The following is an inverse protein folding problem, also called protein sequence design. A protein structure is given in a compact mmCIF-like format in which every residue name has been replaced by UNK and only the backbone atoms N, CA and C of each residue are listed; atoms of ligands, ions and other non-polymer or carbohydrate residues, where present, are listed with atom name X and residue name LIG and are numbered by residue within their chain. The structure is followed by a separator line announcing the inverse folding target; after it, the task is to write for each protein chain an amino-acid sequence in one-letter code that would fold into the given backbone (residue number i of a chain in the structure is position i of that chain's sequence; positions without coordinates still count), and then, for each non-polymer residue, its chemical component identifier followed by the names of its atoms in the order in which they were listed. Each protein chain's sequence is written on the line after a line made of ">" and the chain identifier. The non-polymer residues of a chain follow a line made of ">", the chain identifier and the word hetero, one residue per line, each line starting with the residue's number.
data_IF_824939068862
#
_entry.id   IF_824939068862
#
_cell.length_a   1.000
_cell.length_b   1.000
_cell.length_c   1.000
_cell.angle_alpha   90.00
_cell.angle_beta   90.00
_cell.angle_gamma   90.00
#
_symmetry.space_group_name_H-M   'P 1'
#
loop_
_entity.id
_entity.type
_entity.pdbx_description
1 polymer ?
#
# COMPACT_ATOMS: atom_id res chain seq x y z
N UNK A 1 -15.67 51.50 55.04
CA UNK A 1 -14.83 50.69 53.81
C UNK A 1 -16.47 49.53 53.85
N UNK A 2 -16.57 49.93 52.97
CA UNK A 2 -17.32 48.79 51.96
C UNK A 2 -17.02 48.03 50.70
N UNK A 3 -16.80 46.82 50.74
CA UNK A 3 -16.26 45.70 49.68
C UNK A 3 -16.99 45.97 48.74
N UNK A 4 -15.93 45.72 47.13
CA UNK A 4 -16.31 46.31 46.58
C UNK A 4 -16.85 44.86 45.59
N UNK A 5 -18.07 44.77 44.97
CA UNK A 5 -18.42 43.62 44.20
C UNK A 5 -18.32 43.67 43.15
N UNK A 6 -16.90 42.77 42.35
CA UNK A 6 -16.04 42.35 41.90
C UNK A 6 -17.68 41.56 41.30
N UNK A 7 -17.87 42.14 39.99
CA UNK A 7 -19.02 41.43 38.86
C UNK A 7 -17.87 41.00 38.18
N UNK A 8 -17.86 39.76 38.46
CA UNK A 8 -16.92 39.09 36.83
C UNK A 8 -17.72 39.30 35.47
N UNK A 9 -17.29 39.50 35.31
CA UNK A 9 -17.93 39.49 33.68
C UNK A 9 -17.24 38.00 32.70
N UNK A 10 -18.41 37.25 33.07
CA UNK A 10 -18.51 35.73 31.98
C UNK A 10 -17.91 36.10 30.63
N UNK A 11 -16.88 35.74 30.43
CA UNK A 11 -16.42 35.42 29.23
C UNK A 11 -17.59 35.42 28.37
N UNK A 12 -17.48 35.55 26.47
CA UNK A 12 -18.95 35.30 26.28
C UNK A 12 -18.59 34.21 25.25
N UNK A 13 -20.04 33.46 25.98
CA UNK A 13 -19.87 32.28 25.31
C UNK A 13 -20.06 32.28 23.86
N UNK A 14 -18.93 31.20 23.37
CA UNK A 14 -18.72 31.48 21.89
C UNK A 14 -19.43 30.37 21.60
N UNK A 15 -20.82 30.59 21.64
CA UNK A 15 -22.27 29.73 20.67
C UNK A 15 -21.89 29.45 19.49
N UNK A 16 -20.83 29.30 18.49
CA UNK A 16 -20.66 28.83 17.36
C UNK A 16 -20.36 27.57 17.15
N UNK A 17 -21.45 26.96 17.20
CA UNK A 17 -21.44 25.45 16.86
C UNK A 17 -20.51 25.64 15.03
N UNK A 18 -19.24 25.39 15.45
CA UNK A 18 -18.85 25.41 13.90
C UNK A 18 -19.33 24.46 12.94
N UNK A 19 -20.30 24.35 11.90
CA UNK A 19 -20.77 23.38 11.51
C UNK A 19 -19.24 22.68 10.57
N UNK A 20 -19.39 21.27 11.35
CA UNK A 20 -18.01 20.63 10.89
C UNK A 20 -18.35 20.86 9.52
N UNK A 21 -17.21 21.19 8.18
CA UNK A 21 -16.83 20.89 7.26
C UNK A 21 -17.33 19.21 7.03
N UNK A 22 -18.52 19.01 6.31
CA UNK A 22 -18.56 17.26 6.23
C UNK A 22 -17.54 16.54 6.08
N UNK A 23 -16.87 15.72 6.71
CA UNK A 23 -15.61 15.12 6.15
C UNK A 23 -15.12 14.59 4.42
N UNK A 24 -14.32 14.89 3.70
CA UNK A 24 -14.57 14.48 2.30
C UNK A 24 -14.66 13.20 2.20
N UNK A 25 -15.65 12.67 1.57
CA UNK A 25 -16.53 11.76 1.19
C UNK A 25 -15.06 10.91 0.64
N UNK A 26 -14.63 9.95 1.29
CA UNK A 26 -13.85 8.83 1.21
C UNK A 26 -14.07 7.56 0.47
N UNK A 27 -13.82 7.40 -0.94
CA UNK A 27 -14.75 6.45 -1.43
C UNK A 27 -13.52 5.45 -1.12
N UNK A 28 -14.07 4.20 -0.62
CA UNK A 28 -12.73 3.01 -0.58
C UNK A 28 -12.97 1.88 -1.19
N UNK A 29 -12.22 1.69 -1.99
CA UNK A 29 -11.31 0.63 -2.81
C UNK A 29 -11.14 -0.28 -2.38
N UNK A 30 -12.00 -1.91 -2.16
CA UNK A 30 -11.56 -2.90 -1.65
C UNK A 30 -10.41 -3.70 -2.57
N UNK A 31 -8.47 -3.72 -1.87
CA UNK A 31 -7.64 -4.74 -2.16
C UNK A 31 -8.11 -5.98 -1.98
N UNK A 32 -8.69 -6.35 -1.09
CA UNK A 32 -8.08 -7.72 -0.72
C UNK A 32 -7.97 -7.82 0.62
N UNK A 33 -7.31 -9.78 0.50
CA UNK A 33 -6.81 -10.09 1.95
C UNK A 33 -6.36 -9.34 2.64
N UNK A 34 -5.96 -9.09 4.03
CA UNK A 34 -5.19 -8.65 4.74
C UNK A 34 -3.80 -9.55 4.63
N UNK A 35 -4.06 -10.99 4.26
CA UNK A 35 -2.64 -11.42 4.37
C UNK A 35 -1.98 -11.61 3.07
N UNK A 36 -2.80 -11.41 1.83
CA UNK A 36 -1.98 -11.45 0.55
C UNK A 36 -1.97 -10.30 0.89
N UNK A 37 -2.05 -9.15 0.76
CA UNK A 37 -1.40 -7.51 1.13
C UNK A 37 -0.32 -7.63 2.03
N UNK A 38 -0.63 -8.19 2.87
CA UNK A 38 1.01 -8.56 3.86
C UNK A 38 1.87 -9.11 3.04
N UNK A 39 1.55 -10.18 2.20
CA UNK A 39 2.61 -10.97 1.64
C UNK A 39 3.54 -9.58 0.66
N UNK A 40 2.60 -9.24 -0.46
CA UNK A 40 3.13 -8.05 -1.28
C UNK A 40 3.48 -6.79 -0.83
N UNK A 41 3.24 -6.45 0.25
CA UNK A 41 3.65 -5.29 1.26
C UNK A 41 4.90 -5.42 1.57
N UNK A 42 5.08 -6.75 2.18
CA UNK A 42 6.63 -7.12 2.84
C UNK A 42 7.87 -7.41 1.84
N UNK A 43 7.24 -7.94 0.94
CA UNK A 43 8.23 -8.09 -0.25
C UNK A 43 8.59 -6.85 -1.43
N UNK A 44 8.11 -6.13 -1.61
CA UNK A 44 7.70 -4.39 -1.70
C UNK A 44 9.25 -3.89 -0.62
N UNK A 45 8.89 -3.98 0.97
CA UNK A 45 9.68 -3.26 1.49
C UNK A 45 10.80 -3.85 2.04
N UNK A 46 11.17 -5.21 1.48
CA UNK A 46 12.53 -5.67 1.31
C UNK A 46 13.24 -5.46 0.30
N UNK A 47 12.50 -5.41 -1.05
CA UNK A 47 12.88 -4.90 -2.44
C UNK A 47 13.81 -3.74 -2.22
N UNK A 48 12.88 -2.41 -1.54
CA UNK A 48 13.20 -0.86 -1.36
C UNK A 48 14.09 -0.77 -0.90
N UNK A 49 14.37 -1.54 0.40
CA UNK A 49 16.23 -1.63 1.21
C UNK A 49 17.41 -1.45 0.48
N UNK A 50 16.91 -2.35 -1.44
CA UNK A 50 18.20 -2.12 -1.81
C UNK A 50 17.94 -1.42 -2.64
N UNK A 51 16.57 -1.05 -3.08
CA UNK A 51 16.36 -0.02 -4.50
C UNK A 51 16.22 1.54 -3.43
N UNK A 52 17.22 2.11 -2.73
CA UNK A 52 17.04 3.28 -2.31
C UNK A 52 16.71 4.31 -3.54
N UNK A 53 17.47 4.36 -4.87
CA UNK A 53 16.57 4.99 -5.97
C UNK A 53 15.45 5.29 -6.60
N UNK A 54 14.86 4.22 -5.97
CA UNK A 54 13.54 3.85 -6.31
C UNK A 54 12.22 4.24 -5.29
N UNK A 55 12.93 4.81 -3.74
CA UNK A 55 11.77 5.06 -2.60
C UNK A 55 10.46 5.73 -2.71
N UNK A 56 9.84 5.85 -2.93
CA UNK A 56 8.33 6.75 -3.18
C UNK A 56 8.79 7.82 -1.97
N UNK A 57 7.87 8.47 -2.14
CA UNK A 57 7.34 9.71 -0.88
C UNK A 57 7.01 9.12 0.63
N UNK A 58 7.38 9.97 1.21
CA UNK A 58 6.69 9.22 3.12
C UNK A 58 5.48 9.14 3.30
N UNK A 59 4.96 9.66 2.39
CA UNK A 59 3.38 9.89 2.35
C UNK A 59 2.79 9.02 1.69
N UNK A 60 3.59 7.76 1.13
CA UNK A 60 2.55 6.65 -0.01
C UNK A 60 1.90 6.14 0.39
N UNK A 61 1.28 5.70 -0.55
CA UNK A 61 0.13 5.08 -0.29
C UNK A 61 0.72 3.13 0.56
N UNK A 62 2.05 2.69 -0.41
CA UNK A 62 2.55 1.80 -0.04
C UNK A 62 3.34 1.79 1.72
N UNK A 63 3.85 3.02 1.77
CA UNK A 63 4.09 2.86 3.42
C UNK A 63 2.86 2.84 4.46
N UNK A 64 1.86 3.57 4.05
CA UNK A 64 0.81 3.63 4.52
C UNK A 64 0.35 2.36 4.77
N UNK A 65 0.12 1.18 4.10
CA UNK A 65 -0.54 0.07 3.81
C UNK A 65 0.69 -0.68 4.71
N UNK A 66 1.87 -0.59 5.10
CA UNK A 66 2.77 -1.50 5.33
C UNK A 66 2.70 -0.59 7.15
N UNK A 67 2.57 0.05 7.47
CA UNK A 67 2.14 0.99 8.88
C UNK A 67 0.65 0.54 9.26
N UNK A 68 -0.14 0.29 8.43
CA UNK A 68 -1.65 -0.13 8.64
C UNK A 68 -1.72 -1.39 8.89
N UNK A 69 -0.93 -2.54 8.07
CA UNK A 69 -1.30 -4.04 8.21
C UNK A 69 -0.23 -4.21 9.60
N UNK A 70 0.48 -3.62 10.14
CA UNK A 70 0.76 -3.24 11.60
C UNK A 70 0.23 -2.61 12.53
N UNK A 71 -1.24 -2.69 12.63
CA UNK A 71 -2.24 -2.07 13.47
C UNK A 71 -1.79 -0.19 13.22
N UNK A 72 -0.90 0.75 13.07
CA UNK A 72 -1.01 1.81 12.75
C UNK A 72 -2.30 2.76 12.57
N UNK A 73 -2.73 3.44 12.03
CA UNK A 73 -4.10 4.72 11.30
C UNK A 73 -3.28 4.91 10.49
N UNK A 74 -3.84 5.16 9.33
CA UNK A 74 -3.24 6.35 8.44
C UNK A 74 -5.00 6.90 7.62
N UNK A 75 -4.66 7.69 6.81
CA UNK A 75 -5.59 8.20 6.37
C UNK A 75 -6.36 7.78 5.16
N UNK A 76 -5.22 6.97 4.04
CA UNK A 76 -5.46 6.18 2.73
C UNK A 76 -5.77 4.67 3.44
N UNK A 77 -5.99 4.04 3.92
CA UNK A 77 -5.74 3.20 4.22
C UNK A 77 -6.58 2.72 5.15
N UNK A 78 -7.88 1.50 5.36
CA UNK A 78 -8.47 0.79 6.32
C UNK A 78 -7.88 -0.59 5.97
N UNK A 79 -8.68 -0.79 7.35
CA UNK A 79 -8.43 -2.59 7.14
C UNK A 79 -9.75 -3.02 8.28
N UNK A 80 -10.23 -3.80 7.57
CA UNK A 80 -11.90 -4.26 8.66
C UNK A 80 -11.71 -5.76 8.33
N UNK A 81 -12.36 -6.61 9.34
CA UNK A 81 -13.11 -8.05 9.05
C UNK A 81 -11.45 -8.99 8.11
N UNK A 82 -10.43 -8.37 7.98
CA UNK A 82 -9.39 -9.31 7.07
C UNK A 82 -9.20 -8.46 5.93
N UNK A 83 -10.05 -7.27 5.02
CA UNK A 83 -10.28 -6.68 3.80
C UNK A 83 -9.45 -5.87 4.50
N UNK A 84 -8.37 -5.70 3.08
CA UNK A 84 -8.08 -4.50 3.08
C UNK A 84 -8.42 -3.14 2.29
N UNK A 85 -8.30 -2.30 2.23
CA UNK A 85 -9.26 -0.95 1.06
C UNK A 85 -8.45 -0.18 1.54
N UNK A 86 -7.86 0.57 0.60
CA UNK A 86 -7.31 2.23 -0.07
C UNK A 86 -8.47 3.16 -0.32
N UNK A 87 -8.33 4.17 0.18
CA UNK A 87 -8.73 5.91 -0.95
C UNK A 87 -8.56 5.32 -2.15
N UNK A 88 -9.45 5.88 -3.00
CA UNK A 88 -9.58 5.35 -4.64
C UNK A 88 -8.78 6.65 -5.23
N UNK A 89 -8.76 7.67 -4.43
CA UNK A 89 -7.29 8.48 -4.66
C UNK A 89 -6.03 8.31 -4.86
N UNK A 90 -5.55 7.70 -4.17
CA UNK A 90 -4.20 6.80 -3.97
C UNK A 90 -4.39 5.43 -5.31
N UNK A 91 -5.05 4.89 -5.43
CA UNK A 91 -5.64 3.75 -6.62
C UNK A 91 -4.29 3.31 -7.79
N UNK A 92 -4.29 4.67 -8.56
CA UNK A 92 -3.27 5.11 -9.02
C UNK A 92 -1.81 4.59 -9.12
N UNK A 93 -1.64 5.36 -7.59
CA UNK A 93 -0.14 5.14 -7.08
C UNK A 93 0.09 4.17 -6.53
N UNK A 94 -0.87 3.18 -5.55
CA UNK A 94 -0.87 1.87 -5.41
C UNK A 94 -0.37 0.81 -6.84
N UNK A 95 -1.03 1.32 -8.19
CA UNK A 95 -1.16 0.51 -9.10
C UNK A 95 0.55 0.65 -9.57
N UNK A 96 0.78 2.19 -9.60
CA UNK A 96 1.95 1.66 -10.05
C UNK A 96 3.26 1.61 -9.14
N UNK A 97 3.00 1.51 -8.00
CA UNK A 97 3.66 0.52 -7.11
C UNK A 97 3.88 -0.61 -7.56
N UNK A 98 2.80 -1.44 -7.71
CA UNK A 98 2.40 -3.28 -7.11
C UNK A 98 3.30 -3.41 -8.81
N UNK A 99 3.03 -2.56 -10.43
CA UNK A 99 3.50 -2.66 -11.15
C UNK A 99 4.94 -3.22 -11.33
N UNK A 100 5.37 -1.56 -10.65
CA UNK A 100 6.90 -1.41 -10.30
C UNK A 100 7.55 -2.88 -9.58
N UNK A 101 6.84 -3.19 -8.75
CA UNK A 101 7.26 -4.87 -7.91
C UNK A 101 7.46 -5.86 -8.80
N UNK A 102 6.09 -5.74 -9.73
CA UNK A 102 5.72 -7.15 -10.74
C UNK A 102 7.05 -7.08 -11.94
N UNK A 103 7.41 -5.85 -12.28
CA UNK A 103 8.54 -5.75 -13.08
C UNK A 103 9.94 -6.30 -12.73
N UNK A 104 10.41 -5.66 -11.38
CA UNK A 104 11.46 -6.04 -10.53
C UNK A 104 11.04 -7.49 -10.15
N UNK A 105 10.65 -8.45 -10.21
CA UNK A 105 10.52 -9.67 -9.35
C UNK A 105 10.31 -10.54 -11.12
N UNK A 106 10.01 -10.05 -11.80
CA UNK A 106 10.14 -10.57 -13.11
C UNK A 106 11.51 -10.99 -14.36
N UNK A 107 12.36 -9.26 -13.61
CA UNK A 107 13.21 -9.38 -14.08
C UNK A 107 14.68 -10.44 -13.61
N UNK A 108 14.04 -9.52 -11.56
CA UNK A 108 15.31 -10.95 -10.96
C UNK A 108 14.95 -12.29 -10.92
N UNK A 109 14.49 -12.86 -11.23
CA UNK A 109 13.94 -14.09 -11.15
C UNK A 109 13.53 -14.94 -13.03
N UNK A 110 13.52 -13.46 -14.15
CA UNK A 110 13.96 -14.11 -15.28
C UNK A 110 14.72 -15.44 -15.76
N UNK A 111 14.20 -15.94 -16.49
CA UNK A 111 14.81 -17.55 -17.15
C UNK A 111 16.22 -16.94 -17.63
N UNK A 112 16.83 -16.06 -17.72
CA UNK A 112 18.19 -15.48 -18.78
C UNK A 112 19.14 -15.51 -17.95
N UNK A 113 18.59 -15.70 -16.19
CA UNK A 113 19.49 -15.76 -15.13
C UNK A 113 20.03 -16.73 -14.64
N UNK A 114 19.21 -17.64 -15.15
CA UNK A 114 19.31 -19.18 -14.86
C UNK A 114 20.29 -20.18 -16.08
N UNK A 115 20.81 -21.21 -15.96
CA UNK A 115 21.53 -22.06 -16.88
C UNK A 115 21.38 -23.72 -16.18
N UNK A 116 20.39 -24.80 -17.35
CA UNK A 116 20.94 -26.01 -16.55
C UNK A 116 21.88 -26.55 -16.23
N UNK A 117 21.88 -27.08 -14.88
CA UNK A 117 23.17 -27.84 -14.41
C UNK A 117 23.00 -29.25 -14.62
N UNK A 118 23.72 -30.10 -15.18
CA UNK A 118 23.68 -31.65 -15.79
C UNK A 118 23.94 -32.57 -14.59
N UNK A 119 25.06 -31.66 -13.81
CA UNK A 119 25.40 -32.46 -12.89
C UNK A 119 24.53 -32.78 -11.35
N UNK A 120 23.39 -31.76 -11.72
CA UNK A 120 22.46 -31.51 -10.07
C UNK A 120 20.71 -31.92 -11.07
N UNK A 121 20.78 -31.91 -11.96
CA UNK A 121 19.67 -32.44 -13.02
C UNK A 121 18.57 -31.13 -12.73
N UNK A 122 19.02 -29.97 -12.56
CA UNK A 122 18.07 -28.43 -11.78
C UNK A 122 18.80 -27.11 -12.84
N UNK A 123 17.94 -26.51 -13.09
CA UNK A 123 17.77 -25.09 -13.64
C UNK A 123 18.83 -24.36 -12.16
N UNK A 124 19.84 -23.89 -11.84
CA UNK A 124 20.82 -22.92 -11.67
C UNK A 124 20.99 -21.64 -11.66
N UNK A 125 21.16 -20.38 -11.18
CA UNK A 125 21.07 -19.36 -11.33
C UNK A 125 22.45 -18.97 -11.43
N UNK A 126 22.68 -18.43 -12.83
CA UNK A 126 23.88 -18.05 -12.60
C UNK A 126 25.06 -17.93 -12.21
N UNK A 127 26.17 -18.28 -11.85
CA UNK A 127 27.12 -17.53 -10.40
C UNK A 127 27.59 -16.28 -11.21
N UNK A 128 27.51 -16.00 -11.89
CA UNK A 128 28.24 -14.22 -12.86
C UNK A 128 26.75 -13.43 -12.17
N UNK A 129 25.95 -13.87 -11.92
CA UNK A 129 24.51 -13.41 -11.89
C UNK A 129 24.69 -12.83 -9.88
N UNK A 130 23.71 -11.65 -9.73
CA UNK A 130 23.89 -11.03 -8.89
C UNK A 130 22.99 -12.13 -7.61
N UNK A 131 23.10 -12.42 -6.48
CA UNK A 131 22.72 -13.35 -6.03
C UNK A 131 20.54 -12.25 -5.51
N UNK A 132 20.18 -13.01 -5.36
CA UNK A 132 18.12 -12.47 -5.83
C UNK A 132 18.07 -12.11 -4.15
N UNK A 133 17.38 -10.97 -3.85
CA UNK A 133 16.71 -9.95 -3.18
C UNK A 133 15.84 -11.16 -2.49
N UNK A 134 14.67 -11.63 -2.98
CA UNK A 134 13.66 -12.44 -2.82
C UNK A 134 14.25 -13.51 -3.18
N UNK A 135 13.33 -14.45 -2.16
CA UNK A 135 13.19 -15.47 -2.63
C UNK A 135 12.16 -16.14 -3.43
N UNK A 136 12.69 -17.05 -4.56
CA UNK A 136 12.05 -17.06 -5.89
C UNK A 136 10.46 -17.88 -5.68
N UNK A 137 10.32 -18.66 -4.51
CA UNK A 137 8.85 -19.20 -4.20
C UNK A 137 7.87 -17.90 -3.60
N UNK A 138 8.58 -17.32 -2.56
CA UNK A 138 7.95 -16.06 -2.42
C UNK A 138 7.29 -14.88 -3.37
N UNK A 139 8.29 -14.91 -4.02
CA UNK A 139 8.11 -13.90 -5.68
C UNK A 139 7.12 -14.59 -6.31
N UNK A 140 6.84 -15.54 -6.67
CA UNK A 140 6.06 -16.17 -7.66
C UNK A 140 4.62 -15.93 -6.79
N UNK A 141 4.55 -16.55 -5.30
CA UNK A 141 3.71 -16.22 -4.77
C UNK A 141 2.66 -14.87 -4.92
N UNK A 142 4.11 -13.81 -4.83
CA UNK A 142 3.64 -12.50 -4.63
C UNK A 142 3.57 -11.76 -6.38
N UNK A 143 3.67 -12.27 -7.48
CA UNK A 143 3.43 -12.26 -8.97
C UNK A 143 1.96 -12.73 -9.39
N UNK A 144 1.59 -13.91 -7.94
CA UNK A 144 0.17 -14.59 -8.82
C UNK A 144 -1.09 -13.64 -8.05
N UNK A 145 -0.48 -12.86 -6.62
CA UNK A 145 -1.45 -11.72 -5.71
C UNK A 145 -1.36 -10.26 -6.69
N UNK A 146 -0.45 -10.19 -7.67
CA UNK A 146 -0.06 -8.83 -7.82
C UNK A 146 -1.08 -9.19 -8.57
N UNK A 147 -1.28 -10.11 -10.16
CA UNK A 147 -1.98 -10.47 -11.17
C UNK A 147 -3.35 -10.67 -10.71
N UNK A 148 -3.96 -11.09 -9.87
CA UNK A 148 -5.30 -10.78 -9.39
C UNK A 148 -5.79 -9.41 -9.08
N UNK A 149 -4.72 -8.58 -8.08
CA UNK A 149 -5.07 -7.22 -7.53
C UNK A 149 -5.17 -6.51 -9.12
N UNK A 150 -4.48 -6.48 -10.22
CA UNK A 150 -4.76 -5.90 -11.29
C UNK A 150 -6.03 -5.84 -11.96
N UNK A 151 -6.52 -7.41 -11.93
CA UNK A 151 -7.68 -7.46 -12.57
C UNK A 151 -8.71 -6.93 -11.51
N UNK A 152 -9.31 -6.99 -10.20
CA UNK A 152 -9.81 -6.55 -9.49
C UNK A 152 -9.69 -5.02 -9.73
N UNK A 153 -8.16 -4.38 -9.84
CA UNK A 153 -8.44 -2.77 -9.69
C UNK A 153 -8.73 -2.51 -11.43
N UNK A 154 -8.64 -3.08 -12.18
CA UNK A 154 -9.07 -3.01 -13.65
C UNK A 154 -10.82 -2.96 -13.57
N UNK A 155 -11.60 -3.69 -13.15
CA UNK A 155 -12.75 -3.80 -13.10
C UNK A 155 -13.44 -2.58 -12.33
N UNK A 156 -12.35 -1.74 -10.85
CA UNK A 156 -13.18 -0.65 -10.72
C UNK A 156 -13.13 0.17 -11.29
N UNK A 157 -12.34 0.06 -12.48
CA UNK A 157 -12.00 1.88 -13.60
C UNK A 157 -13.68 1.39 -14.60
N UNK A 158 -13.70 0.01 -14.56
CA UNK A 158 -15.28 0.12 -15.73
C UNK A 158 -16.33 0.56 -15.06
N UNK A 159 -16.69 0.93 -13.83
CA UNK A 159 -18.05 1.73 -13.18
C UNK A 159 -17.90 2.96 -12.90
N UNK A 160 -16.85 3.85 -14.43
CA UNK A 160 -16.86 5.20 -14.36
C UNK A 160 -17.82 5.75 -15.69
N UNK A 161 -19.32 4.97 -16.07
CA UNK A 161 -19.14 5.47 -17.56
C UNK A 161 -20.79 5.05 -17.41
N UNK A 162 -21.33 4.80 -16.30
CA UNK A 162 -23.13 5.14 -15.95
C UNK A 162 -23.12 5.35 -14.56
N UNK A 163 -23.44 6.69 -14.54
CA UNK A 163 -24.32 7.78 -14.06
C UNK A 163 -23.76 9.32 -14.28
N UNK A 164 -24.11 9.65 -14.87
CA UNK A 164 -24.45 10.81 -15.19
C UNK A 164 -25.34 11.17 -15.57
#
# INVERSE_FOLDING_TARGET
>A
MPAADVDIDRFPSWSTRARRPAAPRVDWVSLGSEYDIAHVVRLWQLVMRFRIESLPDDESVMWQLADGLRGRRGDAVRIREGIVSIDRRHLKEFRDAIDWLWDHLADEHGDQRYAWCRDVGQWLRMPTEQPPITNLEDARRAVEIIDDLMDVAADNVIKLWEDA
#
